data_IF_554658425461
#
_entry.id   IF_554658425461
#
_cell.length_a   1.000
_cell.length_b   1.000
_cell.length_c   1.000
_cell.angle_alpha   90.00
_cell.angle_beta   90.00
_cell.angle_gamma   90.00
#
_symmetry.space_group_name_H-M   'P 1'
#
loop_
_entity.id
_entity.type
_entity.pdbx_description
1 polymer ?
#
# COMPACT_ATOMS: atom_id res chain seq x y z
N UNK A 1 -17.38 3.47 -14.17
CA UNK A 1 -17.03 4.08 -13.29
C UNK A 1 -15.44 4.00 -13.84
N UNK A 2 -14.21 4.27 -14.76
CA UNK A 2 -13.71 4.02 -15.10
C UNK A 2 -12.08 4.01 -14.05
N UNK A 3 -11.28 3.32 -14.36
CA UNK A 3 -10.01 3.69 -13.44
C UNK A 3 -9.64 5.41 -13.06
N UNK A 4 -9.71 5.88 -14.54
CA UNK A 4 -9.65 7.27 -14.39
C UNK A 4 -10.92 8.32 -13.20
N UNK A 5 -11.86 7.95 -13.94
CA UNK A 5 -12.94 8.34 -12.71
C UNK A 5 -12.39 8.19 -11.52
N UNK A 6 -12.03 7.04 -11.20
CA UNK A 6 -12.06 6.60 -9.34
C UNK A 6 -10.90 7.59 -9.36
N UNK A 7 -9.62 7.50 -9.95
CA UNK A 7 -8.31 8.18 -9.76
C UNK A 7 -8.77 10.18 -9.76
N UNK A 8 -9.71 10.64 -10.16
CA UNK A 8 -9.88 11.74 -10.00
C UNK A 8 -10.71 12.04 -8.65
N UNK A 9 -11.89 11.44 -8.81
CA UNK A 9 -12.72 11.21 -7.65
C UNK A 9 -11.69 11.18 -6.07
N UNK A 10 -11.00 10.21 -6.28
CA UNK A 10 -10.30 10.26 -4.87
C UNK A 10 -8.91 11.20 -4.48
N UNK A 11 -8.55 11.50 -5.53
CA UNK A 11 -7.72 12.23 -5.72
C UNK A 11 -7.93 13.43 -5.20
N UNK A 12 -8.97 14.08 -5.34
CA UNK A 12 -9.30 15.21 -4.23
C UNK A 12 -9.79 14.97 -3.04
N UNK A 13 -10.47 14.21 -2.65
CA UNK A 13 -11.20 13.35 -1.10
C UNK A 13 -9.66 13.41 -0.50
N UNK A 14 -8.48 13.02 -1.13
CA UNK A 14 -7.19 12.85 -0.83
C UNK A 14 -6.45 14.04 -0.18
N UNK A 15 -6.56 14.78 -1.14
CA UNK A 15 -5.73 16.47 -1.13
C UNK A 15 -6.84 17.04 0.22
N UNK A 16 -8.11 16.74 0.51
CA UNK A 16 -8.71 17.72 0.97
C UNK A 16 -8.43 16.96 2.74
N UNK A 17 -8.43 16.05 3.06
CA UNK A 17 -7.71 14.85 4.65
C UNK A 17 -6.75 15.35 4.59
N UNK A 18 -5.76 14.99 3.65
CA UNK A 18 -4.39 15.43 3.58
C UNK A 18 -4.20 16.96 4.10
N UNK A 19 -4.28 18.06 3.48
CA UNK A 19 -4.47 19.43 4.15
C UNK A 19 -5.27 19.66 5.29
N UNK A 20 -6.42 18.98 6.03
CA UNK A 20 -6.90 19.13 7.43
C UNK A 20 -6.15 18.60 8.25
N UNK A 21 -5.10 16.79 7.70
CA UNK A 21 -4.41 16.55 8.81
C UNK A 21 -3.25 17.50 9.02
N UNK A 22 -2.34 17.98 8.09
CA UNK A 22 -1.25 19.21 8.17
C UNK A 22 -1.56 20.14 8.96
N UNK A 23 -3.16 20.71 8.65
CA UNK A 23 -3.15 21.35 9.90
C UNK A 23 -3.40 21.39 10.98
N UNK A 24 -4.20 20.06 11.51
CA UNK A 24 -4.50 19.95 12.85
C UNK A 24 -3.78 18.87 13.47
N UNK A 25 -3.01 17.42 12.75
CA UNK A 25 -2.49 16.77 13.45
C UNK A 25 -1.24 16.35 12.88
N UNK A 26 -0.66 17.50 12.43
CA UNK A 26 1.05 17.19 11.46
C UNK A 26 1.82 16.38 11.81
N UNK A 27 1.41 15.63 12.91
CA UNK A 27 3.02 14.65 13.81
C UNK A 27 2.13 13.10 13.85
N UNK A 28 0.83 13.26 12.99
CA UNK A 28 0.18 11.97 13.41
C UNK A 28 0.95 10.89 11.99
N UNK A 29 0.71 9.54 12.23
CA UNK A 29 0.72 8.39 11.37
C UNK A 29 0.00 8.63 10.50
N UNK A 30 0.38 8.92 9.28
CA UNK A 30 -0.88 8.97 7.95
C UNK A 30 -1.00 7.40 7.07
N UNK A 31 -1.99 6.66 7.02
CA UNK A 31 -2.45 5.72 6.50
C UNK A 31 -2.99 5.63 5.35
N UNK A 32 -3.05 5.71 4.14
CA UNK A 32 -3.26 5.84 3.11
C UNK A 32 -4.03 4.56 2.68
N UNK A 33 -5.09 4.18 2.15
CA UNK A 33 -6.09 2.83 2.07
C UNK A 33 -6.85 3.31 0.33
N UNK A 34 -6.82 4.82 0.28
CA UNK A 34 -8.25 5.34 -0.76
C UNK A 34 -7.32 4.68 -1.91
N UNK A 35 -7.69 4.31 -2.79
CA UNK A 35 -7.14 3.69 -4.48
C UNK A 35 -7.21 5.08 -5.31
N UNK A 36 -6.85 5.33 -6.18
CA UNK A 36 -4.84 4.10 -6.45
C UNK A 36 -3.67 4.43 -5.23
N UNK A 37 -3.85 3.44 -4.31
CA UNK A 37 -2.60 4.28 -3.60
C UNK A 37 -1.24 4.73 -4.28
N UNK A 38 -0.87 4.02 -5.19
CA UNK A 38 0.51 4.66 -6.03
C UNK A 38 0.30 5.96 -6.11
N UNK A 39 -1.13 6.57 -6.55
CA UNK A 39 -1.16 7.73 -6.63
C UNK A 39 -1.38 9.15 -5.50
N UNK A 40 -2.54 7.92 -5.10
CA UNK A 40 -2.90 8.82 -3.59
C UNK A 40 -1.85 9.48 -2.29
N UNK A 41 -0.66 8.47 -2.21
CA UNK A 41 0.41 8.61 -1.33
C UNK A 41 1.24 10.00 -1.92
N UNK A 42 1.73 9.80 -2.84
CA UNK A 42 2.54 10.73 -3.51
C UNK A 42 1.61 12.44 -3.48
N UNK A 43 -0.28 12.31 -3.59
CA UNK A 43 -0.23 13.24 -3.64
C UNK A 43 -0.67 13.78 -1.89
N UNK A 44 -1.01 13.23 -0.94
CA UNK A 44 -1.02 13.10 -0.04
C UNK A 44 0.14 13.63 0.69
N UNK A 45 1.68 13.30 0.39
CA UNK A 45 2.89 13.83 0.52
C UNK A 45 2.94 15.22 0.14
N UNK A 46 2.84 15.43 -1.31
CA UNK A 46 3.02 16.94 -1.70
C UNK A 46 2.04 17.84 -1.01
N UNK A 47 0.53 17.30 -0.36
CA UNK A 47 0.11 18.11 0.52
C UNK A 47 0.58 18.57 1.62
N UNK A 48 1.36 17.76 1.99
CA UNK A 48 1.72 17.78 3.41
C UNK A 48 3.16 19.04 3.34
N UNK A 49 4.09 18.60 2.13
CA UNK A 49 5.26 19.47 2.13
C UNK A 49 4.68 21.01 1.58
N UNK A 50 3.28 21.01 0.98
CA UNK A 50 2.96 22.56 1.03
C UNK A 50 2.68 23.27 1.86
N UNK A 51 2.44 22.62 3.23
CA UNK A 51 2.70 22.78 4.27
C UNK A 51 3.95 23.20 5.07
N UNK A 52 4.74 22.37 4.68
CA UNK A 52 6.07 22.61 5.48
C UNK A 52 6.23 22.07 6.80
N UNK A 53 5.36 20.43 6.62
CA UNK A 53 4.93 19.48 7.68
C UNK A 53 5.35 18.19 7.38
N UNK A 54 5.77 17.91 6.20
CA UNK A 54 5.92 16.34 5.39
C UNK A 54 7.14 15.92 5.97
N UNK A 55 6.71 14.24 6.69
CA UNK A 55 8.08 13.55 7.43
C UNK A 55 7.44 12.47 6.73
N UNK A 56 8.48 12.16 5.72
CA UNK A 56 8.49 10.87 4.57
C UNK A 56 8.98 9.33 6.06
N UNK A 57 9.08 9.08 7.50
CA UNK A 57 8.88 8.42 8.36
C UNK A 57 6.77 7.90 8.65
N UNK A 58 6.43 9.24 8.32
CA UNK A 58 4.67 9.10 8.82
C UNK A 58 4.26 8.94 7.83
N UNK A 59 4.03 8.56 6.66
CA UNK A 59 3.16 8.38 5.94
C UNK A 59 3.52 7.60 4.81
N UNK A 60 2.49 6.46 5.27
CA UNK A 60 2.07 5.06 4.56
C UNK A 60 1.32 4.54 3.66
N UNK A 61 1.51 4.30 2.48
CA UNK A 61 0.66 3.89 1.45
C UNK A 61 0.20 1.99 2.33
N UNK A 62 -0.80 1.71 2.55
CA UNK A 62 -1.60 0.50 2.86
C UNK A 62 -1.45 -0.87 2.13
N UNK A 63 -0.52 -1.41 2.02
CA UNK A 63 -0.07 -2.17 1.10
C UNK A 63 -0.41 -4.08 1.55
N UNK A 64 -0.81 -3.65 2.83
CA UNK A 64 -0.81 -5.19 3.60
C UNK A 64 -1.82 -6.15 3.01
N UNK A 65 -3.25 -5.59 2.13
CA UNK A 65 -3.74 -6.57 1.73
C UNK A 65 -2.77 -7.57 0.53
N UNK A 66 -1.69 -7.02 -0.07
CA UNK A 66 -1.32 -7.70 -0.84
C UNK A 66 -0.67 -9.17 -0.39
N UNK A 67 0.41 -8.61 0.77
CA UNK A 67 0.77 -9.55 1.66
C UNK A 67 0.01 -10.74 1.85
N UNK A 68 -1.16 -10.20 2.76
CA UNK A 68 -2.50 -11.21 3.29
C UNK A 68 -2.64 -12.07 2.01
N UNK A 69 -2.83 -11.34 0.65
CA UNK A 69 -3.21 -12.34 -0.71
C UNK A 69 -1.94 -13.09 -0.89
N UNK A 70 -0.73 -13.11 -0.68
CA UNK A 70 0.00 -13.78 -1.00
C UNK A 70 0.44 -14.86 -0.14
N UNK A 71 0.51 -14.79 0.95
CA UNK A 71 0.26 -15.63 2.12
C UNK A 71 -0.60 -16.49 1.59
N UNK A 72 -1.65 -16.42 1.78
CA UNK A 72 -3.03 -17.08 1.20
C UNK A 72 -2.77 -18.13 0.59
N UNK A 73 -2.60 -17.48 -1.03
CA UNK A 73 -2.61 -18.22 -2.04
C UNK A 73 -1.25 -19.00 -1.82
N UNK A 74 -0.01 -18.74 -1.20
CA UNK A 74 1.13 -19.39 -1.07
C UNK A 74 1.01 -20.61 -0.39
N UNK A 75 0.29 -20.80 0.91
CA UNK A 75 -0.35 -21.16 1.89
C UNK A 75 -1.03 -22.87 1.18
N UNK A 76 -2.09 -21.87 0.55
CA UNK A 76 -3.10 -22.91 -0.02
C UNK A 76 -2.14 -23.60 -1.34
N UNK A 77 -1.13 -23.46 -2.11
CA UNK A 77 -0.86 -24.13 -2.69
C UNK A 77 0.37 -24.97 -1.93
N UNK A 78 0.65 -24.98 -1.31
CA UNK A 78 1.55 -25.86 -0.44
C UNK A 78 1.19 -26.45 0.35
N UNK A 79 -0.25 -26.35 0.92
CA UNK A 79 -0.59 -27.07 2.14
C UNK A 79 -0.34 -26.74 3.50
N UNK A 80 0.40 -25.97 3.51
CA UNK A 80 0.80 -25.20 4.56
C UNK A 80 -0.36 -24.10 5.84
N UNK A 81 0.07 -24.12 6.27
CA UNK A 81 -0.17 -23.50 7.94
C UNK A 81 -0.21 -21.69 7.13
N UNK A 82 -1.14 -21.12 7.01
CA UNK A 82 -1.28 -19.39 6.50
C UNK A 82 -0.76 -18.76 7.63
N UNK A 83 -0.74 -18.89 9.23
CA UNK A 83 -0.32 -18.25 9.85
C UNK A 83 1.18 -18.30 10.08
N UNK A 84 1.15 -19.29 9.24
CA UNK A 84 3.28 -19.55 9.41
C UNK A 84 3.96 -19.39 8.19
N UNK A 85 2.84 -18.91 7.14
CA UNK A 85 3.50 -18.57 5.60
C UNK A 85 3.72 -16.70 5.83
N UNK A 86 4.95 -15.88 5.17
CA UNK A 86 5.00 -14.62 5.17
C UNK A 86 6.10 -14.90 3.75
N UNK A 87 5.47 -13.81 2.87
CA UNK A 87 6.29 -13.68 2.38
C UNK A 87 6.07 -12.07 1.95
N UNK A 88 7.53 -11.39 1.92
CA UNK A 88 7.41 -10.29 1.06
C UNK A 88 6.74 -9.41 -0.06
N UNK A 89 5.97 -8.80 0.35
CA UNK A 89 5.39 -8.05 -1.41
C UNK A 89 6.43 -6.62 -1.36
N UNK A 90 6.32 -6.18 -2.55
CA UNK A 90 7.15 -4.96 -2.55
C UNK A 90 6.26 -4.57 -4.24
N UNK A 91 7.12 -3.17 -4.67
CA UNK A 91 6.58 -2.25 -5.50
C UNK A 91 5.66 -1.62 -5.13
N UNK A 92 4.47 -1.70 -5.89
CA UNK A 92 2.78 -1.00 -5.33
C UNK A 92 1.46 -1.72 -5.60
N UNK A 93 0.53 -1.24 -5.65
CA UNK A 93 -0.65 -1.65 -5.27
C UNK A 93 -1.41 -1.74 -6.38
N UNK A 94 -0.77 -1.95 -7.72
CA UNK A 94 -1.88 -1.88 -8.66
C UNK A 94 -1.19 -2.87 -9.83
N UNK A 95 -1.80 -3.74 -10.16
CA UNK A 95 -2.12 -4.86 -11.19
C UNK A 95 -0.07 -5.51 -11.03
N UNK A 96 0.49 -4.96 -12.25
CA UNK A 96 1.69 -5.49 -12.47
C UNK A 96 3.03 -5.33 -11.53
N UNK A 97 2.31 -3.75 -10.73
CA UNK A 97 3.20 -3.22 -9.62
C UNK A 97 3.80 -3.99 -8.32
N UNK A 98 2.91 -4.84 -8.34
CA UNK A 98 2.35 -5.80 -6.81
C UNK A 98 3.24 -7.37 -7.32
N UNK A 99 4.95 -7.31 -6.31
CA UNK A 99 5.94 -8.00 -6.60
C UNK A 99 5.68 -8.91 -5.72
N UNK A 100 4.96 -9.86 -5.08
CA UNK A 100 5.28 -11.00 -4.07
C UNK A 100 7.08 -11.12 -4.61
N UNK A 101 7.69 -11.36 -3.45
CA UNK A 101 9.33 -12.00 -3.73
C UNK A 101 9.07 -13.40 -3.18
N UNK A 102 8.90 -14.52 -3.79
CA UNK A 102 8.70 -15.52 -3.47
C UNK A 102 10.08 -16.57 -3.11
N UNK A 103 11.26 -16.14 -3.54
CA UNK A 103 12.40 -16.23 -3.06
C UNK A 103 12.49 -16.07 -1.23
N UNK A 104 11.85 -15.31 -0.67
CA UNK A 104 12.19 -14.21 0.59
C UNK A 104 11.30 -15.37 1.36
N UNK A 105 10.29 -16.18 0.96
CA UNK A 105 9.05 -16.81 1.74
C UNK A 105 9.82 -17.02 2.62
N UNK A 106 9.24 -17.38 4.17
CA UNK A 106 9.45 -17.80 5.19
C UNK A 106 8.09 -18.79 5.32
N UNK A 107 8.17 -20.06 5.67
CA UNK A 107 9.22 -20.92 5.18
C UNK A 107 9.40 -21.04 3.96
N UNK A 108 10.69 -21.30 3.43
CA UNK A 108 11.43 -21.61 2.02
C UNK A 108 10.38 -22.28 1.33
N UNK A 109 9.68 -21.87 0.16
CA UNK A 109 8.75 -22.80 -0.90
C UNK A 109 9.42 -22.63 -2.31
N UNK A 110 9.27 -23.17 -3.06
CA UNK A 110 9.70 -23.77 -4.38
C UNK A 110 8.74 -23.62 -5.15
N UNK A 111 8.37 -23.64 -6.37
CA UNK A 111 7.29 -23.75 -7.58
C UNK A 111 7.87 -24.11 -8.39
N UNK A 112 7.21 -25.31 -9.65
CA UNK A 112 7.93 -25.87 -10.80
C UNK A 112 7.92 -24.20 -11.82
N UNK A 113 8.88 -24.18 -12.68
CA UNK A 113 9.14 -23.36 -13.66
C UNK A 113 8.01 -23.31 -14.42
#
# INVERSE_FOLDING_TARGET
MTRDDLFTTNASVVAQLAHACALNCPKAMICVVTNPVNSTVPIAAEIMRRHGVFDPQRLFGVTTLDIIRSNTFIAEAKGLDVQKVSCPVIGGHSGITILPVISQCSPTVSFPQ
#
